data_IF_025813718428
#
_entry.id   IF_025813718428
#
_cell.length_a   1.000
_cell.length_b   1.000
_cell.length_c   1.000
_cell.angle_alpha   90.00
_cell.angle_beta   90.00
_cell.angle_gamma   90.00
#
_symmetry.space_group_name_H-M   'P 1'
#
loop_
_entity.id
_entity.type
_entity.pdbx_description
1 polymer ?
#
# COMPACT_ATOMS: atom_id res chain seq x y z
N UNK A 1 4.56 11.29 9.74
CA UNK A 1 4.81 9.73 8.90
C UNK A 1 6.22 9.65 8.24
N UNK A 2 6.74 8.75 8.26
CA UNK A 2 8.31 8.83 6.74
C UNK A 2 7.49 8.07 5.83
N UNK A 3 7.86 8.15 4.79
CA UNK A 3 7.16 7.74 3.37
C UNK A 3 8.21 6.49 3.01
N UNK A 4 7.62 5.21 2.93
CA UNK A 4 8.64 4.54 2.78
C UNK A 4 8.36 3.71 1.11
N UNK A 5 8.94 2.88 0.57
CA UNK A 5 8.86 1.86 -0.47
C UNK A 5 8.19 0.84 -0.29
N UNK A 6 7.25 0.53 -0.24
CA UNK A 6 6.64 -0.78 -0.52
C UNK A 6 5.86 -1.51 -1.48
N UNK A 7 6.94 -2.88 -1.86
CA UNK A 7 6.90 -3.66 -2.94
C UNK A 7 6.32 -4.41 -2.43
N UNK A 8 5.07 -4.98 -2.97
CA UNK A 8 4.83 -6.37 -2.77
C UNK A 8 5.18 -7.63 -3.24
N UNK A 9 5.63 -8.31 -2.94
CA UNK A 9 6.39 -9.65 -3.28
C UNK A 9 5.63 -10.40 -4.61
N UNK A 10 6.01 -10.92 -5.56
CA UNK A 10 5.47 -11.24 -6.96
C UNK A 10 4.56 -12.26 -6.48
N UNK A 11 4.39 -13.35 -5.54
CA UNK A 11 3.92 -14.31 -5.30
C UNK A 11 2.66 -13.96 -4.27
N UNK A 12 2.55 -12.61 -3.74
CA UNK A 12 1.75 -12.07 -3.80
C UNK A 12 0.37 -11.21 -4.66
N UNK A 13 1.16 -10.89 -5.74
CA UNK A 13 0.59 -10.12 -6.41
C UNK A 13 -0.89 -10.62 -6.69
N UNK A 14 -1.50 -9.76 -6.72
CA UNK A 14 -3.38 -9.65 -7.03
C UNK A 14 -4.08 -10.34 -5.91
N UNK A 15 -3.46 -10.77 -4.64
CA UNK A 15 -3.85 -10.78 -3.34
C UNK A 15 -3.74 -9.38 -2.44
N UNK A 16 -5.18 -8.81 -3.11
CA UNK A 16 -5.04 -7.33 -2.69
C UNK A 16 -6.94 -7.21 -2.01
N UNK A 17 -7.39 -6.16 -1.19
CA UNK A 17 -8.72 -6.29 -0.38
C UNK A 17 -9.33 -5.59 -1.88
N UNK A 18 -9.13 -5.32 -2.55
CA UNK A 18 -10.08 -4.68 -3.64
C UNK A 18 -10.46 -6.38 -4.73
N UNK A 19 -9.58 -7.44 -4.72
CA UNK A 19 -9.84 -8.81 -5.07
C UNK A 19 -10.89 -9.49 -4.64
N UNK A 20 -10.27 -9.36 -3.11
CA UNK A 20 -11.09 -10.11 -2.23
C UNK A 20 -12.78 -9.55 -1.66
N UNK A 21 -13.60 -8.37 -2.30
CA UNK A 21 -14.30 -7.73 -1.40
C UNK A 21 -15.25 -7.10 -2.97
N UNK A 22 -16.46 -6.73 -2.74
CA UNK A 22 -17.29 -6.59 -4.02
C UNK A 22 -16.68 -5.00 -4.37
N UNK A 23 -17.34 -4.61 -5.70
CA UNK A 23 -16.93 -3.13 -5.65
C UNK A 23 -17.49 -2.03 -5.13
N UNK A 24 -18.46 -2.50 -4.73
CA UNK A 24 -19.49 -1.83 -3.99
C UNK A 24 -19.01 -2.04 -2.28
N UNK A 25 -18.26 -3.09 -1.83
CA UNK A 25 -18.03 -2.70 -0.48
C UNK A 25 -16.38 -1.74 -0.23
N UNK A 26 -15.42 -2.01 -1.75
CA UNK A 26 -14.33 -1.54 -1.90
C UNK A 26 -14.68 -0.14 -1.92
N UNK A 27 -15.49 0.12 -2.53
CA UNK A 27 -16.10 1.87 -2.55
C UNK A 27 -16.50 2.51 -1.51
N UNK A 28 -17.01 1.47 -0.57
CA UNK A 28 -17.34 2.18 1.30
C UNK A 28 -16.51 2.28 1.46
N UNK A 29 -15.54 1.61 1.38
CA UNK A 29 -14.38 1.20 2.78
C UNK A 29 -13.37 2.28 2.32
N UNK A 30 -13.05 2.80 1.08
CA UNK A 30 -11.90 3.48 0.45
C UNK A 30 -12.94 5.36 0.81
N UNK A 31 -13.94 5.52 0.92
CA UNK A 31 -15.08 6.34 1.42
C UNK A 31 -14.83 6.63 2.67
N UNK A 32 -14.55 5.16 3.54
CA UNK A 32 -14.94 5.63 4.72
C UNK A 32 -13.29 6.18 5.26
N UNK A 33 -12.21 5.52 4.98
CA UNK A 33 -10.78 5.70 4.68
C UNK A 33 -10.18 6.80 4.55
N UNK A 34 -10.94 7.75 3.34
CA UNK A 34 -10.99 9.24 2.66
C UNK A 34 -11.22 9.98 4.03
N UNK A 35 -12.36 10.20 4.40
CA UNK A 35 -13.18 10.77 4.99
C UNK A 35 -12.45 10.90 6.29
N UNK A 36 -12.39 9.84 7.03
CA UNK A 36 -11.53 9.42 7.93
C UNK A 36 -10.27 10.18 8.35
N UNK A 37 -9.42 10.11 7.01
CA UNK A 37 -8.68 11.45 7.03
C UNK A 37 -8.65 12.57 6.21
N UNK A 38 -9.80 12.91 6.59
CA UNK A 38 -10.90 14.62 6.72
C UNK A 38 -9.69 14.81 5.22
N UNK A 39 -10.13 13.89 4.19
CA UNK A 39 -9.60 14.13 2.53
C UNK A 39 -7.93 14.43 2.39
N UNK A 40 -7.27 14.02 3.36
CA UNK A 40 -5.87 14.51 3.04
C UNK A 40 -5.18 13.34 3.16
N UNK A 41 -3.86 13.30 2.66
CA UNK A 41 -2.90 12.34 2.80
C UNK A 41 -2.29 12.11 3.95
N UNK A 42 -2.63 10.90 4.31
CA UNK A 42 -1.65 10.84 5.88
C UNK A 42 -0.65 10.57 6.08
N UNK A 43 0.15 10.48 4.96
CA UNK A 43 1.60 10.62 5.12
C UNK A 43 2.37 12.26 4.79
N UNK A 44 1.78 13.02 3.91
CA UNK A 44 2.11 14.59 3.74
C UNK A 44 1.43 15.58 3.62
N UNK A 45 0.14 15.37 4.57
CA UNK A 45 -0.75 15.85 4.85
C UNK A 45 -1.14 17.40 3.61
N UNK A 46 -1.01 17.08 2.36
CA UNK A 46 -1.39 17.43 1.53
C UNK A 46 -2.92 17.24 1.12
N UNK A 47 -3.46 18.30 0.82
CA UNK A 47 -5.59 18.30 0.51
C UNK A 47 -5.36 17.89 -0.95
N UNK A 48 -6.25 16.77 -1.37
CA UNK A 48 -6.21 17.00 -3.31
C UNK A 48 -7.25 18.16 -3.50
N UNK A 49 -6.51 18.79 -4.52
CA UNK A 49 -7.69 20.09 -5.12
C UNK A 49 -7.66 19.07 -6.67
N UNK A 50 -7.34 18.34 -7.12
CA UNK A 50 -7.76 17.48 -8.46
C UNK A 50 -7.81 16.08 -8.34
N UNK A 51 -7.51 15.57 -7.79
CA UNK A 51 -7.27 13.92 -7.82
C UNK A 51 -8.01 13.14 -6.17
N UNK A 52 -8.86 12.38 -6.46
CA UNK A 52 -9.80 11.65 -5.03
C UNK A 52 -8.25 10.85 -4.44
N UNK A 53 -8.40 10.79 -2.85
CA UNK A 53 -7.58 9.69 -2.08
C UNK A 53 -7.35 8.37 -2.83
N UNK A 54 -6.30 7.97 -2.82
CA UNK A 54 -6.06 6.71 -3.42
C UNK A 54 -5.96 5.94 -2.23
N UNK A 55 -6.52 4.88 -1.89
CA UNK A 55 -6.76 3.88 -0.92
C UNK A 55 -5.73 2.47 -0.59
N UNK A 56 -4.65 3.08 -0.04
CA UNK A 56 -3.34 2.30 0.22
C UNK A 56 -3.34 0.72 1.28
N UNK A 57 -3.21 -0.50 0.88
CA UNK A 57 -3.19 -1.59 2.05
C UNK A 57 -1.73 -0.99 2.47
N UNK A 58 -1.83 -1.35 3.85
CA UNK A 58 -0.74 -1.23 4.98
C UNK A 58 -0.87 -3.04 4.84
N UNK A 59 0.53 -3.65 4.80
CA UNK A 59 0.87 -4.91 4.61
C UNK A 59 1.79 -4.76 5.89
N UNK A 60 1.65 -5.64 6.71
CA UNK A 60 2.62 -6.60 7.61
C UNK A 60 3.09 -8.19 7.06
N UNK A 61 4.00 -8.19 7.14
CA UNK A 61 4.74 -9.55 6.35
C UNK A 61 5.53 -10.15 7.45
N UNK A 62 4.62 -11.10 8.03
CA UNK A 62 5.95 -12.33 8.84
C UNK A 62 6.59 -13.39 8.12
N UNK A 63 7.62 -13.03 8.05
CA UNK A 63 8.94 -13.87 7.19
C UNK A 63 9.27 -14.77 7.47
N UNK A 64 8.90 -15.22 8.71
CA UNK A 64 9.05 -16.83 9.29
C UNK A 64 7.80 -17.76 8.91
N UNK A 65 6.73 -17.06 8.91
CA UNK A 65 5.45 -18.21 8.41
C UNK A 65 5.08 -17.57 7.29
N UNK A 66 6.13 -17.24 6.51
CA UNK A 66 5.41 -16.67 5.21
C UNK A 66 3.72 -16.24 5.10
N UNK A 67 3.67 -14.95 6.28
CA UNK A 67 1.99 -14.28 6.64
C UNK A 67 2.10 -13.12 5.94
N UNK A 68 1.13 -12.77 4.52
CA UNK A 68 0.96 -11.21 4.29
C UNK A 68 -0.17 -10.73 5.17
N UNK A 69 -0.43 -10.08 6.11
CA UNK A 69 -1.42 -9.48 7.06
C UNK A 69 -1.81 -8.09 7.02
N UNK A 70 -3.02 -7.59 6.56
CA UNK A 70 -3.99 -6.48 6.59
C UNK A 70 -3.99 -5.97 7.38
N UNK A 71 -2.87 -4.85 7.95
CA UNK A 71 -2.46 -4.17 9.11
C UNK A 71 -3.47 -2.87 8.87
N UNK A 72 -3.90 -2.22 8.11
CA UNK A 72 -4.62 -0.99 7.51
C UNK A 72 -5.40 -0.50 6.56
N UNK A 73 -5.33 0.29 6.60
CA UNK A 73 -6.19 1.34 4.76
C UNK A 73 -5.60 2.83 5.18
N UNK A 74 -5.04 3.20 4.18
CA UNK A 74 -4.56 4.50 4.15
C UNK A 74 -5.01 5.73 3.02
N UNK A 75 -5.63 6.54 3.19
CA UNK A 75 -5.67 7.62 2.36
C UNK A 75 -4.20 8.22 1.99
N UNK A 76 -3.77 7.96 0.47
CA UNK A 76 -2.81 8.90 0.16
C UNK A 76 -3.17 9.87 -0.54
N UNK A 77 -2.24 10.68 -1.18
CA UNK A 77 -2.07 11.21 -2.64
C UNK A 77 -1.24 10.95 -3.48
N UNK A 78 -1.69 10.71 -4.71
CA UNK A 78 -1.01 9.84 -5.92
C UNK A 78 0.15 9.84 -6.01
N UNK A 79 1.15 11.04 -5.50
CA UNK A 79 2.51 11.25 -5.40
C UNK A 79 3.19 10.23 -4.34
N UNK A 80 2.27 10.10 -2.95
CA UNK A 80 3.07 9.34 -2.12
C UNK A 80 2.54 7.92 -2.07
N UNK A 81 1.47 7.35 -2.95
CA UNK A 81 0.72 6.43 -3.64
C UNK A 81 1.96 5.61 -4.23
N UNK A 82 2.25 6.73 -5.45
CA UNK A 82 3.57 5.78 -6.56
C UNK A 82 4.93 5.69 -5.83
N UNK A 83 4.92 6.75 -4.47
CA UNK A 83 6.37 6.04 -4.27
C UNK A 83 6.38 4.80 -3.43
N UNK A 84 5.03 4.44 -2.78
CA UNK A 84 4.77 2.85 -2.01
C UNK A 84 4.98 1.83 -3.32
N UNK A 85 4.25 2.15 -4.30
CA UNK A 85 4.43 1.37 -5.66
C UNK A 85 5.79 1.75 -6.47
N UNK A 86 6.62 2.14 -5.90
CA UNK A 86 8.24 2.51 -6.81
C UNK A 86 8.88 1.62 -8.16
N UNK A 87 7.95 0.44 -7.92
CA UNK A 87 8.45 -0.46 -8.94
C UNK A 87 7.80 -0.15 -10.07
N UNK A 88 6.36 0.05 -9.97
CA UNK A 88 5.14 0.38 -11.13
C UNK A 88 5.69 1.82 -11.64
N UNK A 89 6.27 2.68 -10.77
CA UNK A 89 6.84 4.07 -10.80
C UNK A 89 8.03 4.44 -11.81
N UNK A 90 8.77 3.03 -11.92
CA UNK A 90 9.87 2.92 -12.44
C UNK A 90 9.49 2.02 -13.99
N UNK A 91 8.63 1.36 -13.73
CA UNK A 91 8.26 0.69 -15.60
C UNK A 91 7.19 1.43 -15.90
N UNK A 92 6.79 2.12 -16.15
CA UNK A 92 5.95 3.49 -16.57
C UNK A 92 6.53 4.91 -16.53
N UNK A 93 8.09 4.96 -16.55
CA UNK A 93 9.01 6.25 -16.32
C UNK A 93 8.82 7.04 -15.36
N UNK A 94 8.60 6.95 -14.29
CA UNK A 94 7.63 7.99 -13.45
C UNK A 94 8.66 7.60 -12.57
N UNK A 95 9.88 6.96 -12.04
CA UNK A 95 10.79 6.62 -11.10
C UNK A 95 11.75 7.85 -10.90
N UNK A 96 12.08 8.63 -11.32
CA UNK A 96 13.08 9.49 -10.85
C UNK A 96 12.02 10.86 -10.21
N UNK A 97 10.35 10.90 -10.30
CA UNK A 97 9.46 11.83 -9.79
C UNK A 97 9.29 11.36 -8.33
N UNK A 98 9.10 9.79 -8.53
CA UNK A 98 8.90 9.27 -7.24
C UNK A 98 9.82 9.14 -6.63
N UNK A 99 11.39 9.10 -6.74
CA UNK A 99 12.39 9.45 -6.26
C UNK A 99 12.43 10.30 -5.71
N UNK A 100 12.41 11.51 -6.49
CA UNK A 100 12.59 12.96 -5.67
C UNK A 100 11.86 13.29 -4.69
N UNK A 101 10.56 12.96 -5.46
CA UNK A 101 9.21 13.22 -3.81
C UNK A 101 9.52 12.23 -2.54
N UNK A 102 9.57 11.42 -3.02
CA UNK A 102 10.72 9.99 -1.55
C UNK A 102 11.41 11.19 -0.74
N UNK A 103 12.57 11.88 -1.44
CA UNK A 103 13.60 12.56 -0.98
C UNK A 103 13.10 14.01 0.03
N UNK A 104 12.21 14.81 -0.61
CA UNK A 104 11.30 16.07 -0.37
C UNK A 104 10.57 15.91 0.76
N UNK A 105 9.51 14.87 1.03
CA UNK A 105 8.59 14.69 2.37
C UNK A 105 9.46 13.82 3.14
N UNK A 106 10.51 13.48 3.16
CA UNK A 106 11.22 12.56 4.29
C UNK A 106 12.47 13.81 4.65
N UNK A 107 12.52 14.62 3.86
CA UNK A 107 13.92 15.71 4.02
C UNK A 107 15.39 14.75 3.73
N UNK A 108 15.07 13.71 2.90
CA UNK A 108 16.29 12.74 2.81
C UNK A 108 17.19 13.68 1.99
N UNK A 109 18.60 13.34 1.44
CA UNK A 109 19.33 13.15 0.76
C UNK A 109 19.25 12.38 -0.10
N UNK A 110 19.59 12.50 -1.68
CA UNK A 110 19.80 12.28 -2.71
C UNK A 110 20.64 10.77 -2.05
N UNK A 111 21.15 10.24 -2.05
CA UNK A 111 21.89 9.21 -1.54
C UNK A 111 21.03 8.42 -0.59
N UNK A 112 19.98 9.33 0.61
CA UNK A 112 19.17 8.00 1.20
C UNK A 112 18.17 7.74 0.70
N UNK A 113 17.70 8.76 -0.23
CA UNK A 113 16.40 8.21 -0.77
C UNK A 113 17.06 7.24 -1.91
N UNK A 114 18.15 7.24 -2.67
CA UNK A 114 18.20 5.91 -2.98
C UNK A 114 18.46 4.70 -2.34
N UNK A 115 19.18 4.68 -1.51
CA UNK A 115 19.44 3.42 -0.54
C UNK A 115 18.30 3.14 -0.26
N UNK A 116 17.14 3.99 0.45
CA UNK A 116 15.92 3.54 0.98
C UNK A 116 15.31 2.68 -0.51
N UNK A 117 15.43 3.19 -1.39
CA UNK A 117 14.58 2.40 -3.06
C UNK A 117 15.36 1.19 -3.00
N UNK A 118 16.77 1.14 -2.72
CA UNK A 118 17.67 0.34 -3.19
C UNK A 118 17.14 -1.21 -2.26
N UNK A 119 17.42 -1.04 -0.68
CA UNK A 119 17.17 -1.58 0.14
C UNK A 119 15.48 -2.24 0.06
N UNK A 120 14.77 -1.87 -0.23
CA UNK A 120 13.43 -1.82 -0.64
C UNK A 120 13.07 -3.32 -1.54
N UNK A 121 13.89 -3.13 -2.78
CA UNK A 121 14.25 -3.81 -3.62
C UNK A 121 15.11 -5.16 -3.63
N UNK A 122 15.44 -5.09 -2.04
CA UNK A 122 16.42 -5.95 -1.97
C UNK A 122 15.65 -7.02 -0.88
N UNK A 123 14.97 -6.63 -0.51
CA UNK A 123 13.77 -7.27 0.18
C UNK A 123 12.55 -7.81 -0.22
N UNK A 124 12.21 -6.89 -1.11
CA UNK A 124 11.23 -7.41 -2.43
C UNK A 124 11.81 -8.75 -3.19
N UNK A 125 12.93 -8.69 -4.09
CA UNK A 125 14.06 -10.06 -4.26
C UNK A 125 13.34 -10.87 -3.24
N UNK A 126 14.16 -10.70 -2.35
CA UNK A 126 14.16 -12.33 -1.14
C UNK A 126 12.59 -12.31 -0.72
N UNK A 127 11.83 -11.66 -0.80
CA UNK A 127 10.55 -12.63 -0.44
C UNK A 127 9.57 -13.00 -1.65
N UNK A 128 10.04 -12.11 -2.83
CA UNK A 128 9.60 -13.12 -3.68
C UNK A 128 10.09 -14.38 -4.00
N UNK A 129 10.70 -15.12 -3.33
CA UNK A 129 11.19 -16.56 -3.68
C UNK A 129 10.72 -17.63 -2.82
N UNK A 130 9.43 -16.58 -2.07
CA UNK A 130 8.69 -17.62 -1.00
C UNK A 130 7.49 -17.30 -1.48
N UNK A 131 6.27 -18.53 -1.40
CA UNK A 131 5.01 -18.34 -0.88
C UNK A 131 4.59 -18.05 0.34
N UNK A 132 3.15 -17.10 -0.28
CA UNK A 132 2.96 -16.23 1.16
C UNK A 132 1.35 -16.59 1.11
N UNK A 133 0.53 -16.22 2.39
CA UNK A 133 -0.67 -16.55 2.81
C UNK A 133 -0.99 -14.92 3.07
N UNK A 134 -2.09 -14.97 2.97
CA UNK A 134 -3.07 -13.52 3.12
C UNK A 134 -3.89 -13.70 4.60
N UNK A 135 -3.73 -12.72 5.31
CA UNK A 135 -4.21 -12.12 5.87
C UNK A 135 -4.98 -11.17 5.89
N UNK A 136 -6.63 -10.97 5.60
CA UNK A 136 -7.43 -9.91 5.64
C UNK A 136 -8.09 -9.78 6.94
N UNK A 137 -8.09 -10.57 8.13
CA UNK A 137 -9.20 -10.69 8.78
C UNK A 137 -9.39 -9.19 9.61
N UNK A 138 -8.37 -8.24 9.32
CA UNK A 138 -8.98 -6.73 9.86
C UNK A 138 -9.90 -6.20 8.83
N UNK A 139 -10.58 -6.87 7.78
CA UNK A 139 -11.81 -6.25 7.06
C UNK A 139 -12.87 -6.78 7.61
N UNK A 140 -13.25 -7.84 8.48
CA UNK A 140 -14.07 -8.09 9.58
C UNK A 140 -14.27 -7.20 10.66
N UNK A 141 -13.00 -7.44 11.79
CA UNK A 141 -13.13 -6.35 12.70
C UNK A 141 -13.36 -4.97 12.36
N UNK A 142 -12.51 -4.88 11.43
CA UNK A 142 -12.40 -3.20 11.70
C UNK A 142 -13.72 -2.69 10.39
N UNK A 143 -13.80 -3.04 9.34
CA UNK A 143 -15.03 -2.73 8.54
C UNK A 143 -16.36 -3.49 8.02
N UNK A 144 -16.65 -4.15 9.03
CA UNK A 144 -17.57 -5.13 9.13
C UNK A 144 -18.27 -5.98 7.50
N UNK A 145 -16.73 -6.45 7.11
CA UNK A 145 -16.86 -7.58 6.24
C UNK A 145 -16.86 -8.74 6.28
N UNK A 146 -18.16 -9.45 6.27
CA UNK A 146 -18.40 -10.53 5.91
C UNK A 146 -17.38 -11.89 5.38
N UNK A 147 -16.32 -12.26 5.83
CA UNK A 147 -15.55 -13.32 4.75
C UNK A 147 -15.70 -14.37 4.87
N UNK A 148 -15.25 -15.49 3.97
CA UNK A 148 -15.14 -16.58 3.85
C UNK A 148 -13.89 -17.30 4.36
N UNK A 149 -13.78 -18.31 4.62
CA UNK A 149 -12.52 -19.22 5.08
C UNK A 149 -11.30 -18.78 4.47
N UNK A 150 -12.27 -18.30 2.93
CA UNK A 150 -10.71 -18.40 1.63
C UNK A 150 -10.68 -17.27 1.94
N UNK A 151 -11.08 -16.31 2.88
CA UNK A 151 -10.60 -14.57 2.66
C UNK A 151 -11.75 -13.41 1.76
N UNK A 152 -12.83 -14.28 0.68
CA UNK A 152 -12.87 -13.51 -0.08
C UNK A 152 -14.41 -13.33 1.16
N UNK A 153 -14.80 -11.93 0.47
CA UNK A 153 -16.33 -11.36 0.52
C UNK A 153 -17.42 -12.37 0.31
N UNK A 154 -18.52 -12.87 2.32
CA UNK A 154 -19.66 -13.81 1.27
C UNK A 154 -20.29 -12.62 0.94
N UNK A 155 -20.69 -12.54 -0.74
CA UNK A 155 -21.76 -11.84 -1.25
C UNK A 155 -23.55 -12.13 -0.78
#
# INVERSE_FOLDING_TARGET
MILNVELVPDTCWYSNVRSNVSAKTWLRISQEVSAAANMRCQICGRVGVRHARECHELWHYDDLRFVQRLDGLLALCPECHAVKHMGRSIATGAGAQALAWLAEINSFSPAEALQTVRSAFAIHRSRSQHRWSLDVSLLTTRYRVTLLPNGQERI
#
